data_IF_910268646349
#
_entry.id   IF_910268646349
#
_cell.length_a   1.000
_cell.length_b   1.000
_cell.length_c   1.000
_cell.angle_alpha   90.00
_cell.angle_beta   90.00
_cell.angle_gamma   90.00
#
_symmetry.space_group_name_H-M   'P 1'
#
loop_
_entity.id
_entity.type
_entity.pdbx_description
1 polymer ?
#
# COMPACT_ATOMS: atom_id res chain seq x y z
N UNK A 1 5.97 -4.76 -1.52
CA UNK A 1 6.16 -3.64 -1.82
C UNK A 1 5.52 -2.65 -1.56
N UNK A 2 5.43 -1.45 -0.66
CA UNK A 2 4.50 -0.89 -0.37
C UNK A 2 3.98 -0.25 -1.10
N UNK A 3 4.10 0.38 -2.14
CA UNK A 3 3.28 1.82 -2.99
C UNK A 3 2.16 1.25 -3.87
N UNK A 4 2.65 0.10 -4.31
CA UNK A 4 1.12 -0.75 -5.03
C UNK A 4 0.49 -1.31 -3.77
N UNK A 5 0.28 -2.00 -2.82
CA UNK A 5 -0.52 -2.19 -1.78
C UNK A 5 -1.37 -0.87 -1.14
N UNK A 6 -0.63 0.30 -0.94
CA UNK A 6 -1.25 1.20 -0.61
C UNK A 6 -1.98 2.50 -1.96
N UNK A 7 -1.90 2.26 -2.88
CA UNK A 7 -2.83 2.45 -4.36
C UNK A 7 -3.85 1.52 -4.45
N UNK A 8 -3.42 0.29 -4.14
CA UNK A 8 -4.90 -0.48 -4.46
C UNK A 8 -6.05 -0.33 -2.74
N UNK A 9 -4.80 0.19 -2.06
CA UNK A 9 -5.86 0.59 -0.99
C UNK A 9 -6.65 1.54 -0.84
N UNK A 10 -5.91 2.72 -0.57
CA UNK A 10 -6.74 3.98 -1.24
C UNK A 10 -7.57 3.91 -2.30
N UNK A 11 -7.68 3.35 -3.73
CA UNK A 11 -8.67 2.72 -4.63
C UNK A 11 -9.44 2.15 -4.41
N UNK A 12 -9.26 1.15 -3.57
CA UNK A 12 -10.55 0.31 -2.94
C UNK A 12 -11.64 0.90 -2.31
N UNK A 13 -10.94 2.35 -1.19
CA UNK A 13 -11.47 3.02 -0.25
C UNK A 13 -12.58 4.27 -0.67
N UNK A 14 -11.76 4.77 -1.99
CA UNK A 14 -12.47 6.03 -2.59
C UNK A 14 -12.89 5.82 -3.94
N UNK A 15 -12.52 4.81 -4.62
CA UNK A 15 -12.84 4.75 -6.40
C UNK A 15 -12.31 5.72 -6.98
N UNK A 16 -11.39 6.68 -6.67
CA UNK A 16 -10.68 7.62 -7.27
C UNK A 16 -9.71 7.32 -8.65
N UNK A 17 -10.15 7.73 -9.63
CA UNK A 17 -9.92 7.39 -11.11
C UNK A 17 -8.40 8.40 -11.26
N UNK A 18 -7.96 8.88 -10.26
CA UNK A 18 -6.91 9.74 -9.99
C UNK A 18 -6.02 8.65 -10.07
N UNK A 19 -6.14 8.33 -9.26
CA UNK A 19 -4.97 6.94 -8.55
C UNK A 19 -4.77 5.97 -10.23
N UNK A 20 -5.90 5.42 -11.05
CA UNK A 20 -5.70 4.61 -12.17
C UNK A 20 -5.01 5.25 -13.24
N UNK A 21 -5.22 6.38 -13.24
CA UNK A 21 -4.36 7.39 -14.30
C UNK A 21 -3.03 7.93 -13.78
N UNK A 22 -2.79 7.63 -12.84
CA UNK A 22 -1.17 7.95 -12.49
C UNK A 22 -0.69 6.40 -12.47
N UNK A 23 -0.83 5.28 -12.51
CA UNK A 23 -0.82 3.77 -13.01
C UNK A 23 -0.86 4.15 -14.55
N UNK A 24 -1.28 4.26 -14.94
CA UNK A 24 -1.27 4.49 -16.84
C UNK A 24 -0.66 5.58 -17.40
N UNK A 25 -0.26 6.43 -16.67
CA UNK A 25 0.57 7.12 -17.01
C UNK A 25 2.26 7.21 -16.61
N UNK A 26 2.27 6.33 -15.36
CA UNK A 26 3.88 5.87 -15.52
C UNK A 26 3.97 4.96 -16.55
N UNK A 27 2.94 3.71 -17.01
CA UNK A 27 2.66 3.08 -18.42
C UNK A 27 3.08 1.70 -17.63
N UNK A 28 1.90 1.74 -17.10
CA UNK A 28 1.30 0.38 -16.56
C UNK A 28 -0.18 0.27 -16.69
N UNK A 29 -0.79 -0.63 -17.00
CA UNK A 29 -2.00 -1.03 -17.66
C UNK A 29 -3.20 -1.08 -16.39
N UNK A 30 -2.49 -1.26 -15.58
CA UNK A 30 -3.37 -1.51 -14.11
C UNK A 30 -2.57 -1.99 -12.94
N UNK A 31 -2.79 -1.94 -11.75
CA UNK A 31 -2.49 -1.96 -10.32
C UNK A 31 -1.53 -3.53 -10.38
N UNK A 32 -2.27 -4.40 -10.79
CA UNK A 32 -1.66 -5.78 -10.86
C UNK A 32 -0.24 -5.54 -11.64
N UNK A 33 -0.39 -5.24 -12.51
CA UNK A 33 1.06 -5.03 -13.51
C UNK A 33 2.13 -4.61 -12.83
N UNK A 34 1.74 -3.26 -12.33
CA UNK A 34 2.45 -2.16 -11.72
C UNK A 34 3.14 -3.17 -10.71
N UNK A 35 2.23 -3.84 -9.80
CA UNK A 35 2.95 -4.66 -8.02
C UNK A 35 3.73 -6.07 -8.96
N UNK A 36 3.67 -6.70 -10.03
CA UNK A 36 4.11 -7.64 -10.20
C UNK A 36 5.47 -7.22 -11.05
N UNK A 37 5.47 -5.91 -11.35
CA UNK A 37 6.50 -5.36 -12.09
C UNK A 37 7.86 -5.10 -10.70
N UNK A 38 7.40 -4.46 -9.64
CA UNK A 38 7.73 -3.48 -8.78
C UNK A 38 8.42 -5.29 -8.03
N UNK A 39 7.99 -6.50 -7.92
CA UNK A 39 8.32 -7.48 -7.17
C UNK A 39 9.11 -8.02 -8.06
N UNK A 40 9.65 -8.28 -9.69
CA UNK A 40 10.32 -8.32 -10.44
C UNK A 40 11.76 -7.47 -10.58
N UNK A 41 11.48 -6.00 -9.98
CA UNK A 41 12.92 -5.74 -10.11
C UNK A 41 13.31 -5.29 -9.16
N UNK A 42 12.55 -5.36 -7.48
CA UNK A 42 13.13 -5.31 -6.13
C UNK A 42 13.15 -6.45 -5.22
N UNK A 43 12.12 -7.68 -5.93
CA UNK A 43 12.17 -8.50 -5.07
C UNK A 43 10.48 -8.93 -4.07
N UNK A 44 11.04 -9.92 -3.70
CA UNK A 44 9.86 -10.27 -2.86
C UNK A 44 10.08 -8.97 -1.29
N UNK A 45 8.84 -8.83 -1.01
CA UNK A 45 8.92 -8.35 0.62
C UNK A 45 9.26 -8.88 1.55
N UNK A 46 9.78 -8.42 2.43
CA UNK A 46 10.45 -9.25 3.75
C UNK A 46 9.45 -9.43 4.11
N UNK A 47 8.94 -10.83 4.67
CA UNK A 47 7.85 -11.03 5.92
C UNK A 47 7.98 -10.36 7.67
N UNK A 48 6.93 -10.17 8.22
CA UNK A 48 6.91 -9.51 9.54
C UNK A 48 6.35 -10.11 10.89
N UNK A 49 7.54 -9.91 11.80
CA UNK A 49 6.43 -10.96 12.75
C UNK A 49 5.15 -10.08 13.24
N UNK A 50 4.36 -10.70 14.15
CA UNK A 50 3.54 -9.79 14.94
C UNK A 50 3.79 -8.62 15.26
N UNK A 51 4.98 -9.01 16.23
CA UNK A 51 5.78 -7.50 16.96
C UNK A 51 6.11 -6.60 16.23
N UNK A 52 6.73 -7.15 15.06
CA UNK A 52 6.89 -5.71 13.66
C UNK A 52 5.66 -5.17 13.29
N UNK A 53 4.48 -6.03 12.92
CA UNK A 53 3.44 -5.00 12.50
C UNK A 53 3.15 -4.35 13.80
N UNK A 54 2.85 -4.79 14.67
CA UNK A 54 2.40 -3.56 15.83
C UNK A 54 3.20 -3.00 16.08
N UNK A 55 4.29 -2.87 16.02
CA UNK A 55 4.96 -1.71 16.08
C UNK A 55 4.91 -0.29 14.93
N UNK A 56 4.83 -1.05 13.64
CA UNK A 56 4.91 -0.38 12.71
C UNK A 56 3.15 0.32 12.05
N UNK A 57 2.20 -0.47 13.04
CA UNK A 57 1.13 -0.13 12.81
C UNK A 57 1.02 1.46 14.23
N UNK A 58 1.34 1.27 14.99
CA UNK A 58 2.14 2.21 15.88
C UNK A 58 2.53 3.43 15.81
N UNK A 59 3.70 3.15 15.21
CA UNK A 59 4.49 4.28 14.85
C UNK A 59 3.82 5.21 13.53
N UNK A 60 3.28 4.25 12.49
CA UNK A 60 2.32 5.11 11.60
C UNK A 60 1.00 6.00 12.05
N UNK A 61 0.72 5.27 12.97
CA UNK A 61 -0.19 6.56 13.37
C UNK A 61 0.14 7.49 14.12
N UNK A 62 1.23 7.55 14.82
CA UNK A 62 1.80 8.83 15.34
C UNK A 62 2.65 9.91 13.88
N UNK A 63 3.01 9.12 12.66
CA UNK A 63 3.53 9.99 11.71
C UNK A 63 2.85 10.84 11.46
N UNK A 64 3.20 12.59 11.85
CA UNK A 64 2.62 13.82 11.65
C UNK A 64 1.91 13.95 9.56
N UNK A 65 2.40 12.88 9.17
CA UNK A 65 1.95 13.07 7.80
C UNK A 65 0.71 11.95 7.31
N UNK A 66 0.08 11.13 8.46
CA UNK A 66 -0.75 9.69 8.22
C UNK A 66 -1.82 10.75 8.03
N UNK A 67 -2.73 11.82 8.38
CA UNK A 67 -3.79 12.71 7.88
C UNK A 67 -3.54 13.17 7.04
N UNK A 68 -2.51 13.23 5.90
CA UNK A 68 -2.17 13.82 4.58
C UNK A 68 -3.15 12.70 3.50
N UNK A 69 -3.11 11.84 4.20
CA UNK A 69 -3.51 11.04 3.27
C UNK A 69 -4.78 11.05 2.55
N UNK A 70 -5.23 10.56 1.53
CA UNK A 70 -6.53 10.79 0.54
C UNK A 70 -7.71 9.99 1.83
N UNK A 71 -7.27 9.01 2.38
CA UNK A 71 -8.26 8.05 3.09
C UNK A 71 -7.38 8.59 4.73
N UNK A 72 -8.08 9.10 6.28
CA UNK A 72 -7.91 9.11 6.96
C UNK A 72 -7.70 7.13 7.71
N UNK A 73 -6.38 6.65 8.08
CA UNK A 73 -6.71 5.19 7.95
C UNK A 73 -6.67 5.05 9.62
N UNK A 74 -7.11 3.99 9.94
CA UNK A 74 -7.45 3.38 11.00
C UNK A 74 -6.36 2.44 11.51
N UNK A 75 -5.93 1.45 12.85
CA UNK A 75 -5.08 0.49 12.57
C UNK A 75 -5.32 -0.64 12.17
N UNK A 76 -6.52 -0.84 11.53
CA UNK A 76 -6.93 -2.19 10.66
C UNK A 76 -6.59 -1.99 9.78
N UNK A 77 -6.65 -0.50 8.85
CA UNK A 77 -6.36 -0.79 7.28
C UNK A 77 -5.13 -0.52 7.21
N UNK A 78 -4.36 0.05 8.51
CA UNK A 78 -2.62 -0.80 7.91
C UNK A 78 -1.92 -1.65 8.06
N UNK A 79 -2.69 -2.61 9.29
CA UNK A 79 -2.83 -3.88 9.47
C UNK A 79 -3.43 -4.77 7.91
N UNK A 80 -4.33 -4.40 7.76
CA UNK A 80 -4.87 -4.99 6.17
C UNK A 80 -3.61 -4.58 4.83
N UNK A 81 -3.13 -3.15 4.95
CA UNK A 81 -2.29 -2.96 4.12
C UNK A 81 -1.12 -3.62 3.93
N UNK A 82 -0.52 -4.08 5.16
CA UNK A 82 0.83 -4.55 5.30
C UNK A 82 0.66 -6.39 5.33
N UNK A 83 -0.31 -6.63 5.32
CA UNK A 83 -0.93 -8.32 4.85
C UNK A 83 -0.78 -7.82 3.22
N UNK A 84 -1.35 -6.93 2.91
CA UNK A 84 -1.52 -7.09 1.29
C UNK A 84 -0.40 -6.64 0.49
N UNK A 85 0.50 -6.44 1.14
CA UNK A 85 2.34 -6.36 0.83
C UNK A 85 2.89 -7.55 0.26
N UNK A 86 2.25 -8.52 1.38
CA UNK A 86 2.87 -9.96 1.27
C UNK A 86 1.87 -11.02 0.84
N UNK A 87 0.61 -10.72 0.22
CA UNK A 87 -0.06 -11.96 -0.51
C UNK A 87 0.53 -11.54 -2.43
N UNK A 88 0.22 -12.78 -2.90
CA UNK A 88 1.17 -12.91 -3.80
C UNK A 88 0.17 -12.86 -5.19
#
# INVERSE_FOLDING_TARGET
>A
MILPAYMDFNYSKTSDSTLMEAVRTSGFDDLKQFRDTMVELCGQAPGFSREEKDLIISQTLEANNIHNNIVDPTPEDIGLLLEAILAD
#
